data_IF_091612777590
#
_entry.id   IF_091612777590
#
_cell.length_a   1.000
_cell.length_b   1.000
_cell.length_c   1.000
_cell.angle_alpha   90.00
_cell.angle_beta   90.00
_cell.angle_gamma   90.00
#
_symmetry.space_group_name_H-M   'P 1'
#
loop_
_entity.id
_entity.type
_entity.pdbx_description
1 polymer ?
2 water ?
#
# COMPACT_ATOMS: atom_id res chain seq x y z
N UNK A 5 -5.21 12.35 15.81
CA UNK A 5 -5.61 12.00 14.47
C UNK A 5 -7.05 11.58 14.37
N UNK A 6 -7.44 11.06 13.20
CA UNK A 6 -8.80 10.62 12.99
C UNK A 6 -9.04 9.22 13.52
N UNK A 7 -10.32 8.84 13.56
CA UNK A 7 -10.75 7.56 14.10
C UNK A 7 -11.74 6.90 13.16
N UNK A 8 -11.92 5.59 13.36
CA UNK A 8 -12.98 4.82 12.71
C UNK A 8 -13.90 4.32 13.82
N UNK A 9 -15.09 4.92 13.91
CA UNK A 9 -16.01 4.69 15.02
C UNK A 9 -17.34 4.20 14.45
N UNK A 10 -17.81 3.07 14.97
CA UNK A 10 -19.13 2.54 14.62
C UNK A 10 -19.33 2.48 13.12
N UNK A 11 -18.34 1.89 12.44
CA UNK A 11 -18.45 1.70 11.00
C UNK A 11 -18.44 2.96 10.18
N UNK A 12 -17.97 4.07 10.73
CA UNK A 12 -17.91 5.34 10.02
C UNK A 12 -16.55 6.00 10.24
N UNK A 13 -16.05 6.67 9.21
CA UNK A 13 -14.79 7.38 9.29
C UNK A 13 -15.01 8.74 9.92
N UNK A 14 -14.33 9.01 11.04
CA UNK A 14 -14.43 10.29 11.73
C UNK A 14 -13.09 11.00 11.63
N UNK A 15 -12.88 11.85 10.63
CA UNK A 15 -11.58 12.53 10.51
C UNK A 15 -11.39 13.58 11.59
N UNK A 16 -10.13 13.87 11.89
CA UNK A 16 -9.79 14.93 12.80
C UNK A 16 -9.91 16.29 12.11
N UNK A 17 -10.08 17.36 12.88
CA UNK A 17 -10.15 18.69 12.26
C UNK A 17 -8.77 19.12 11.77
N UNK A 18 -8.79 20.05 10.82
CA UNK A 18 -7.55 20.56 10.27
C UNK A 18 -6.78 21.35 11.32
N UNK A 19 -5.45 21.28 11.24
CA UNK A 19 -4.56 22.13 12.01
C UNK A 19 -3.69 22.89 11.02
N UNK A 20 -3.94 24.20 10.90
CA UNK A 20 -3.24 24.99 9.90
C UNK A 20 -1.74 25.01 10.16
N UNK A 21 -1.34 25.04 11.44
CA UNK A 21 0.07 25.17 11.77
C UNK A 21 0.87 23.96 11.31
N UNK A 22 0.32 22.75 11.49
CA UNK A 22 1.06 21.55 11.10
C UNK A 22 1.11 21.38 9.59
N UNK A 23 0.09 21.83 8.88
CA UNK A 23 0.05 21.67 7.42
C UNK A 23 1.26 22.29 6.75
N UNK A 24 1.91 23.27 7.38
CA UNK A 24 3.10 23.88 6.80
C UNK A 24 4.26 22.90 6.84
N UNK A 25 4.40 22.18 7.95
CA UNK A 25 5.45 21.17 8.07
C UNK A 25 5.12 19.89 7.31
N UNK A 26 3.84 19.62 7.06
CA UNK A 26 3.46 18.40 6.38
C UNK A 26 3.53 18.58 4.87
N UNK A 27 2.93 19.65 4.35
CA UNK A 27 2.82 19.89 2.91
C UNK A 27 3.71 21.01 2.41
N UNK A 28 3.86 22.09 3.18
CA UNK A 28 4.69 23.21 2.77
C UNK A 28 3.92 24.52 2.74
N UNK A 47 4.56 13.08 -23.34
CA UNK A 47 4.60 12.56 -21.98
C UNK A 47 5.12 11.12 -21.99
N UNK A 48 4.81 10.38 -20.93
CA UNK A 48 5.32 9.02 -20.74
C UNK A 48 4.26 8.04 -21.23
N UNK A 49 4.58 7.15 -22.17
CA UNK A 49 3.54 6.24 -22.69
C UNK A 49 3.08 5.23 -21.66
N UNK A 50 1.82 4.81 -21.80
CA UNK A 50 1.20 3.89 -20.86
C UNK A 50 0.36 2.88 -21.64
N UNK A 51 0.45 1.61 -21.24
CA UNK A 51 -0.36 0.55 -21.81
C UNK A 51 -1.03 -0.20 -20.66
N UNK A 52 -2.36 -0.23 -20.68
CA UNK A 52 -3.15 -0.98 -19.72
C UNK A 52 -3.88 -2.08 -20.49
N UNK A 53 -3.52 -3.33 -20.22
CA UNK A 53 -4.10 -4.48 -20.88
C UNK A 53 -4.74 -5.41 -19.86
N UNK A 54 -5.82 -6.06 -20.27
CA UNK A 54 -6.48 -7.04 -19.43
C UNK A 54 -7.97 -7.05 -19.68
N UNK A 55 -8.66 -7.80 -18.83
CA UNK A 55 -10.11 -7.96 -18.92
C UNK A 55 -10.81 -6.77 -18.28
N UNK A 56 -11.71 -6.13 -19.02
CA UNK A 56 -12.56 -5.05 -18.51
C UNK A 56 -11.71 -3.93 -17.90
N UNK A 57 -10.81 -3.41 -18.70
CA UNK A 57 -9.95 -2.31 -18.24
C UNK A 57 -10.77 -1.03 -18.20
N UNK A 58 -10.77 -0.28 -17.10
CA UNK A 58 -11.54 0.96 -17.03
C UNK A 58 -10.84 2.10 -17.75
N UNK A 59 -11.59 3.17 -17.96
CA UNK A 59 -11.02 4.37 -18.54
C UNK A 59 -10.11 5.04 -17.51
N UNK A 60 -9.01 5.67 -17.96
CA UNK A 60 -8.16 6.38 -17.01
C UNK A 60 -8.76 7.72 -16.61
N UNK A 61 -8.50 8.11 -15.37
CA UNK A 61 -8.95 9.42 -14.89
C UNK A 61 -8.00 10.49 -15.38
N UNK A 62 -8.54 11.66 -15.68
CA UNK A 62 -7.75 12.81 -16.09
C UNK A 62 -7.48 13.77 -14.95
N UNK A 63 -8.35 13.79 -13.94
CA UNK A 63 -8.22 14.65 -12.78
C UNK A 63 -8.53 13.83 -11.54
N UNK A 64 -7.99 14.27 -10.39
CA UNK A 64 -8.39 13.68 -9.12
C UNK A 64 -9.79 14.16 -8.77
N UNK A 65 -10.73 13.23 -8.65
CA UNK A 65 -12.13 13.55 -8.40
C UNK A 65 -12.62 12.72 -7.22
N UNK A 66 -13.48 13.32 -6.38
CA UNK A 66 -13.93 12.70 -5.14
C UNK A 66 -14.94 11.58 -5.34
N UNK A 67 -15.81 11.64 -6.34
CA UNK A 67 -16.71 10.50 -6.57
C UNK A 67 -15.93 9.22 -6.82
N UNK A 68 -14.79 9.28 -7.57
CA UNK A 68 -13.91 8.10 -7.64
C UNK A 68 -13.05 7.89 -6.40
N UNK A 69 -12.49 8.96 -5.85
CA UNK A 69 -11.53 8.90 -4.74
C UNK A 69 -12.15 9.37 -3.44
N UNK A 70 -11.69 8.83 -2.32
CA UNK A 70 -12.22 9.25 -1.03
C UNK A 70 -12.06 10.75 -0.86
N UNK A 71 -13.08 11.38 -0.25
CA UNK A 71 -13.08 12.83 -0.14
C UNK A 71 -11.94 13.38 0.69
N UNK A 72 -11.64 12.72 1.82
CA UNK A 72 -10.56 13.21 2.68
C UNK A 72 -9.22 13.16 1.95
N UNK A 73 -8.93 12.04 1.28
CA UNK A 73 -7.68 11.93 0.54
C UNK A 73 -7.58 12.99 -0.53
N UNK A 74 -8.70 13.31 -1.20
CA UNK A 74 -8.69 14.35 -2.21
C UNK A 74 -8.29 15.69 -1.59
N UNK A 75 -8.80 15.98 -0.39
CA UNK A 75 -8.39 17.20 0.31
C UNK A 75 -6.90 17.19 0.58
N UNK A 76 -6.36 16.08 1.06
CA UNK A 76 -4.93 15.98 1.30
C UNK A 76 -4.14 16.12 0.01
N UNK A 77 -4.63 15.52 -1.07
CA UNK A 77 -3.97 15.64 -2.36
C UNK A 77 -3.88 17.09 -2.79
N UNK A 78 -4.94 17.87 -2.50
CA UNK A 78 -4.92 19.28 -2.85
C UNK A 78 -4.01 20.07 -1.91
N UNK A 79 -4.02 19.74 -0.62
CA UNK A 79 -3.11 20.39 0.31
C UNK A 79 -1.66 20.13 -0.10
N UNK A 80 -1.37 18.94 -0.61
CA UNK A 80 -0.05 18.67 -1.16
C UNK A 80 0.17 19.39 -2.48
N UNK A 81 -0.88 19.97 -3.08
CA UNK A 81 -0.77 20.74 -4.32
C UNK A 81 -0.40 19.85 -5.50
N UNK A 82 -0.92 18.62 -5.52
CA UNK A 82 -0.78 17.76 -6.69
C UNK A 82 -1.87 18.12 -7.70
N UNK A 83 -1.48 18.38 -8.93
CA UNK A 83 -2.40 18.89 -9.94
C UNK A 83 -2.97 17.80 -10.83
N UNK A 84 -2.13 16.95 -11.41
CA UNK A 84 -2.56 15.95 -12.37
C UNK A 84 -2.10 14.57 -11.95
N UNK A 85 -2.93 13.55 -12.10
CA UNK A 85 -2.48 12.18 -11.81
C UNK A 85 -1.37 11.77 -12.77
N UNK A 86 -0.35 11.12 -12.21
CA UNK A 86 0.77 10.65 -13.00
C UNK A 86 0.30 9.54 -13.94
N UNK A 87 1.13 9.15 -14.90
CA UNK A 87 0.70 8.10 -15.85
C UNK A 87 0.31 6.80 -15.17
N UNK A 88 0.93 6.46 -14.04
CA UNK A 88 0.56 5.23 -13.34
C UNK A 88 -0.72 5.44 -12.53
N UNK A 89 -0.87 6.60 -11.91
CA UNK A 89 -2.02 6.82 -11.03
C UNK A 89 -3.32 6.91 -11.81
N UNK A 90 -3.29 7.46 -13.03
CA UNK A 90 -4.53 7.61 -13.79
C UNK A 90 -5.19 6.27 -14.07
N UNK A 91 -4.45 5.18 -14.03
CA UNK A 91 -5.00 3.84 -14.20
C UNK A 91 -5.14 3.08 -12.89
N UNK A 92 -4.17 3.22 -11.98
CA UNK A 92 -4.21 2.45 -10.74
C UNK A 92 -5.38 2.88 -9.86
N UNK A 93 -5.77 4.15 -9.90
CA UNK A 93 -6.88 4.65 -9.09
C UNK A 93 -8.18 3.98 -9.52
N UNK A 94 -8.57 4.05 -10.81
CA UNK A 94 -9.83 3.39 -11.20
C UNK A 94 -9.76 1.87 -11.12
N UNK A 95 -8.60 1.28 -11.42
CA UNK A 95 -8.49 -0.18 -11.37
C UNK A 95 -8.77 -0.68 -9.96
N UNK A 96 -8.16 -0.06 -8.97
CA UNK A 96 -8.33 -0.51 -7.59
C UNK A 96 -9.71 -0.12 -7.08
N UNK A 97 -10.23 1.04 -7.49
CA UNK A 97 -11.57 1.44 -7.08
C UNK A 97 -12.62 0.44 -7.57
N UNK A 98 -12.33 -0.25 -8.67
CA UNK A 98 -13.24 -1.26 -9.21
C UNK A 98 -13.01 -2.64 -8.61
N UNK A 99 -12.11 -2.76 -7.63
CA UNK A 99 -11.91 -4.02 -6.94
C UNK A 99 -11.02 -5.01 -7.64
N UNK A 100 -10.14 -4.56 -8.52
CA UNK A 100 -9.31 -5.44 -9.33
C UNK A 100 -7.87 -5.43 -8.83
N UNK A 101 -7.16 -6.50 -9.15
CA UNK A 101 -5.73 -6.61 -8.85
C UNK A 101 -4.91 -5.96 -9.97
N UNK A 102 -3.68 -5.58 -9.63
CA UNK A 102 -2.85 -4.79 -10.54
C UNK A 102 -1.43 -5.31 -10.55
N UNK A 103 -0.89 -5.51 -11.75
CA UNK A 103 0.53 -5.77 -11.97
C UNK A 103 1.08 -4.60 -12.77
N UNK A 104 1.89 -3.76 -12.13
CA UNK A 104 2.38 -2.53 -12.73
C UNK A 104 3.87 -2.64 -13.01
N UNK A 105 4.24 -2.45 -14.28
CA UNK A 105 5.64 -2.47 -14.72
C UNK A 105 5.97 -1.04 -15.13
N UNK A 106 6.54 -0.28 -14.20
CA UNK A 106 6.81 1.14 -14.39
C UNK A 106 8.23 1.47 -13.98
N UNK A 107 8.76 2.54 -14.56
CA UNK A 107 10.10 3.00 -14.23
C UNK A 107 10.07 3.82 -12.94
N UNK A 108 11.24 4.27 -12.51
CA UNK A 108 11.35 4.98 -11.23
C UNK A 108 10.53 6.27 -11.24
N UNK A 109 10.74 7.11 -12.26
CA UNK A 109 10.11 8.42 -12.31
C UNK A 109 8.64 8.42 -12.66
N UNK A 110 8.02 7.25 -12.81
CA UNK A 110 6.62 7.20 -13.19
C UNK A 110 5.69 7.69 -12.09
N UNK A 111 6.18 7.90 -10.88
CA UNK A 111 5.32 8.23 -9.75
C UNK A 111 4.72 6.98 -9.16
N UNK A 112 5.57 6.01 -8.82
CA UNK A 112 5.08 4.71 -8.37
C UNK A 112 4.48 4.81 -6.97
N UNK A 113 5.17 5.49 -6.05
CA UNK A 113 4.74 5.50 -4.65
C UNK A 113 3.29 5.94 -4.53
N UNK A 114 2.96 7.11 -5.07
CA UNK A 114 1.57 7.50 -5.17
C UNK A 114 0.74 6.55 -6.02
N UNK A 115 1.41 5.82 -6.93
CA UNK A 115 0.69 4.87 -7.77
C UNK A 115 -0.06 3.82 -6.97
N UNK A 116 0.53 3.37 -5.86
CA UNK A 116 -0.15 2.41 -4.99
C UNK A 116 -0.63 3.00 -3.67
N UNK A 117 -0.04 4.10 -3.20
CA UNK A 117 -0.48 4.69 -1.95
C UNK A 117 -1.86 5.33 -2.08
N UNK A 118 -2.08 6.08 -3.16
CA UNK A 118 -3.37 6.76 -3.32
C UNK A 118 -4.53 5.77 -3.43
N UNK A 119 -4.51 4.78 -4.32
CA UNK A 119 -5.65 3.83 -4.35
C UNK A 119 -5.84 3.09 -3.05
N UNK A 120 -4.75 2.68 -2.39
CA UNK A 120 -4.88 1.92 -1.16
C UNK A 120 -5.43 2.78 -0.03
N UNK A 121 -4.86 3.99 0.14
CA UNK A 121 -5.38 4.89 1.17
C UNK A 121 -6.81 5.31 0.86
N UNK A 122 -7.13 5.56 -0.41
CA UNK A 122 -8.48 5.93 -0.79
C UNK A 122 -9.47 4.85 -0.39
N UNK A 123 -9.19 3.60 -0.77
CA UNK A 123 -10.11 2.51 -0.44
C UNK A 123 -10.11 2.21 1.06
N UNK A 124 -8.98 2.40 1.74
CA UNK A 124 -8.95 2.21 3.18
C UNK A 124 -9.77 3.27 3.90
N UNK A 125 -9.72 4.52 3.42
CA UNK A 125 -10.46 5.59 4.07
C UNK A 125 -11.96 5.35 4.02
N UNK A 126 -12.47 4.71 2.97
CA UNK A 126 -13.90 4.59 2.77
C UNK A 126 -14.47 3.27 3.27
N UNK A 127 -13.67 2.21 3.38
CA UNK A 127 -14.16 0.92 3.86
C UNK A 127 -13.73 0.62 5.29
N UNK A 128 -12.63 1.21 5.77
CA UNK A 128 -12.22 1.06 7.14
C UNK A 128 -11.65 -0.31 7.46
N UNK A 129 -11.30 -0.52 8.72
CA UNK A 129 -10.71 -1.80 9.13
C UNK A 129 -11.77 -2.83 9.51
N UNK A 130 -11.31 -4.07 9.59
CA UNK A 130 -12.11 -5.16 10.10
C UNK A 130 -12.01 -5.24 11.62
N UNK A 131 -13.01 -5.81 12.28
CA UNK A 131 -12.95 -5.89 13.74
C UNK A 131 -11.82 -6.77 14.22
N UNK A 132 -11.28 -6.43 15.39
CA UNK A 132 -10.18 -7.16 16.00
C UNK A 132 -10.64 -7.83 17.30
N UNK A 133 -10.16 -9.05 17.59
CA UNK A 133 -10.57 -9.73 18.83
C UNK A 133 -9.86 -9.18 20.06
N UNK A 134 -10.09 -7.91 20.35
CA UNK A 134 -9.47 -7.25 21.49
C UNK A 134 -10.32 -7.44 22.75
N UNK A 142 -2.94 -7.47 21.78
CA UNK A 142 -1.50 -7.69 21.91
C UNK A 142 -0.86 -7.81 20.54
N UNK A 143 -1.54 -8.48 19.62
CA UNK A 143 -1.10 -8.54 18.24
C UNK A 143 -1.51 -7.28 17.49
N UNK A 144 -0.83 -7.02 16.38
CA UNK A 144 -1.22 -5.97 15.45
C UNK A 144 -2.00 -6.58 14.30
N UNK A 145 -3.03 -5.87 13.85
CA UNK A 145 -3.93 -6.35 12.79
C UNK A 145 -3.94 -5.32 11.66
N UNK A 146 -2.85 -5.25 10.89
CA UNK A 146 -2.79 -4.24 9.82
C UNK A 146 -3.85 -4.48 8.76
N UNK A 147 -4.40 -3.38 8.25
CA UNK A 147 -5.33 -3.43 7.13
C UNK A 147 -4.62 -3.43 5.78
N UNK A 148 -3.44 -2.81 5.70
CA UNK A 148 -2.65 -2.75 4.48
C UNK A 148 -1.20 -3.07 4.80
N UNK A 149 -0.56 -3.88 3.95
CA UNK A 149 0.82 -4.28 4.11
C UNK A 149 1.57 -3.95 2.83
N UNK A 150 2.71 -3.25 2.96
CA UNK A 150 3.55 -2.88 1.83
C UNK A 150 4.95 -3.42 2.10
N UNK A 151 5.42 -4.29 1.22
CA UNK A 151 6.77 -4.83 1.32
C UNK A 151 7.68 -4.12 0.33
N UNK A 152 8.90 -3.84 0.76
CA UNK A 152 9.90 -3.14 -0.04
C UNK A 152 11.26 -3.76 0.20
N UNK A 153 12.18 -3.61 -0.76
CA UNK A 153 13.48 -4.30 -0.63
C UNK A 153 14.42 -3.70 0.40
N UNK A 154 14.38 -2.40 0.65
CA UNK A 154 15.39 -1.74 1.45
C UNK A 154 14.77 -0.85 2.52
N UNK A 155 15.58 -0.56 3.54
CA UNK A 155 15.16 0.34 4.60
C UNK A 155 14.84 1.73 4.03
N UNK A 156 15.70 2.24 3.15
CA UNK A 156 15.50 3.59 2.62
C UNK A 156 14.19 3.69 1.85
N UNK A 157 13.91 2.71 0.98
CA UNK A 157 12.67 2.75 0.22
C UNK A 157 11.46 2.59 1.13
N UNK A 158 11.55 1.70 2.12
CA UNK A 158 10.46 1.57 3.08
C UNK A 158 10.24 2.86 3.84
N UNK A 159 11.32 3.58 4.16
CA UNK A 159 11.18 4.86 4.86
C UNK A 159 10.54 5.91 3.96
N UNK A 160 10.92 5.93 2.67
CA UNK A 160 10.28 6.86 1.73
C UNK A 160 8.79 6.61 1.65
N UNK A 161 8.38 5.35 1.48
CA UNK A 161 6.97 5.02 1.42
C UNK A 161 6.29 5.45 2.72
N UNK A 162 6.92 5.15 3.85
CA UNK A 162 6.37 5.53 5.15
C UNK A 162 6.15 7.04 5.23
N UNK A 163 7.15 7.82 4.80
CA UNK A 163 7.03 9.27 4.88
C UNK A 163 5.86 9.78 4.05
N UNK A 164 5.72 9.27 2.81
CA UNK A 164 4.60 9.67 1.98
C UNK A 164 3.27 9.23 2.58
N UNK A 165 3.23 8.03 3.16
CA UNK A 165 2.00 7.56 3.79
C UNK A 165 1.62 8.46 4.97
N UNK A 166 2.59 8.83 5.80
CA UNK A 166 2.32 9.74 6.91
C UNK A 166 1.74 11.05 6.40
N UNK A 167 2.23 11.53 5.26
CA UNK A 167 1.75 12.80 4.72
C UNK A 167 0.26 12.74 4.42
N UNK A 168 -0.17 11.71 3.69
CA UNK A 168 -1.54 11.65 3.19
C UNK A 168 -2.51 10.95 4.13
N UNK A 169 -2.02 10.31 5.19
CA UNK A 169 -2.89 9.85 6.27
C UNK A 169 -3.29 10.98 7.21
N UNK A 170 -2.86 12.21 6.91
CA UNK A 170 -3.21 13.38 7.72
C UNK A 170 -4.71 13.44 7.97
N UNK A 171 -5.09 13.43 9.25
CA UNK A 171 -6.44 13.54 9.77
C UNK A 171 -7.23 12.23 9.65
N UNK A 172 -6.67 11.20 9.04
CA UNK A 172 -7.42 9.97 8.79
C UNK A 172 -7.25 8.99 9.95
N UNK A 173 -8.04 7.91 9.90
CA UNK A 173 -7.98 6.85 10.90
C UNK A 173 -6.78 5.94 10.75
N UNK A 174 -6.07 6.00 9.62
CA UNK A 174 -5.02 5.03 9.32
C UNK A 174 -3.74 5.43 10.03
N UNK A 175 -3.20 4.53 10.85
CA UNK A 175 -1.92 4.73 11.51
C UNK A 175 -0.84 3.95 10.76
N UNK A 176 0.15 4.67 10.25
CA UNK A 176 1.23 4.06 9.49
C UNK A 176 2.39 3.68 10.40
N UNK A 177 3.06 2.58 10.05
CA UNK A 177 4.22 2.11 10.79
C UNK A 177 5.18 1.47 9.80
N UNK A 178 6.47 1.53 10.12
CA UNK A 178 7.53 1.02 9.25
C UNK A 178 8.50 0.19 10.06
N UNK A 179 8.88 -0.96 9.51
CA UNK A 179 9.87 -1.85 10.13
C UNK A 179 10.83 -2.32 9.05
N UNK A 180 12.04 -2.67 9.47
CA UNK A 180 13.06 -3.10 8.53
C UNK A 180 14.18 -3.83 9.27
N UNK A 181 14.89 -4.68 8.53
CA UNK A 181 16.01 -5.41 9.09
C UNK A 181 17.24 -4.55 9.28
N UNK A 182 18.28 -5.19 9.81
CA UNK A 182 19.51 -4.47 10.10
C UNK A 182 19.37 -3.42 11.19
N UNK A 183 18.33 -3.51 12.00
CA UNK A 183 18.03 -2.57 13.07
C UNK A 183 17.43 -3.34 14.23
N UNK A 184 17.69 -2.91 15.46
CA UNK A 184 17.20 -3.69 16.62
C UNK A 184 15.69 -3.85 16.57
N UNK A 185 15.24 -5.10 16.80
CA UNK A 185 13.82 -5.41 16.71
C UNK A 185 13.04 -4.97 17.95
N UNK A 186 13.72 -4.72 19.06
CA UNK A 186 13.01 -4.34 20.28
C UNK A 186 12.16 -3.11 20.10
N UNK A 187 12.74 -2.05 19.52
CA UNK A 187 12.00 -0.79 19.37
C UNK A 187 10.89 -0.91 18.33
N UNK A 188 11.09 -1.74 17.30
CA UNK A 188 10.03 -1.91 16.29
C UNK A 188 8.81 -2.60 16.88
N UNK A 189 8.99 -3.44 17.90
CA UNK A 189 7.85 -4.06 18.55
C UNK A 189 7.03 -3.04 19.33
N UNK A 190 7.71 -2.09 20.00
CA UNK A 190 6.99 -1.07 20.74
C UNK A 190 6.19 -0.16 19.82
N UNK A 191 6.77 0.21 18.68
CA UNK A 191 6.03 1.02 17.72
C UNK A 191 4.84 0.25 17.15
N UNK A 192 4.98 -1.07 17.00
CA UNK A 192 3.89 -1.89 16.49
C UNK A 192 2.73 -1.90 17.49
N UNK A 193 3.04 -2.13 18.77
CA UNK A 193 2.00 -2.24 19.78
C UNK A 193 1.22 -0.94 19.95
N UNK A 194 1.79 0.19 19.57
CA UNK A 194 1.08 1.47 19.61
C UNK A 194 0.02 1.60 18.51
N UNK A 195 -0.29 0.50 17.83
CA UNK A 195 -1.27 0.52 16.77
C UNK A 195 -0.64 0.56 15.39
N UNK A 196 -1.22 -0.18 14.44
CA UNK A 196 -0.62 -0.30 13.12
C UNK A 196 -1.69 -0.72 12.13
N UNK A 197 -2.12 0.22 11.28
CA UNK A 197 -3.10 -0.05 10.24
C UNK A 197 -2.49 -0.19 8.86
N UNK A 198 -1.45 0.58 8.57
CA UNK A 198 -0.66 0.46 7.34
C UNK A 198 0.78 0.14 7.73
N UNK A 199 1.26 -1.03 7.34
CA UNK A 199 2.57 -1.51 7.71
C UNK A 199 3.47 -1.56 6.48
N UNK A 200 4.56 -0.80 6.52
CA UNK A 200 5.63 -0.89 5.53
C UNK A 200 6.76 -1.71 6.13
N UNK A 201 7.26 -2.69 5.39
CA UNK A 201 8.24 -3.61 5.96
C UNK A 201 9.15 -4.16 4.87
N UNK A 202 10.38 -4.53 5.28
CA UNK A 202 11.18 -5.42 4.45
C UNK A 202 10.84 -6.87 4.79
N UNK A 203 10.90 -7.78 3.81
CA UNK A 203 10.34 -9.12 4.05
C UNK A 203 11.00 -9.88 5.19
N UNK A 204 12.32 -9.78 5.34
CA UNK A 204 12.99 -10.51 6.41
C UNK A 204 12.51 -10.11 7.79
N UNK A 205 12.36 -8.81 8.02
CA UNK A 205 11.94 -8.34 9.33
C UNK A 205 10.46 -8.64 9.58
N UNK A 206 9.63 -8.51 8.54
CA UNK A 206 8.23 -8.88 8.70
C UNK A 206 8.09 -10.35 9.07
N UNK A 207 8.89 -11.21 8.43
CA UNK A 207 8.85 -12.63 8.75
C UNK A 207 9.26 -12.88 10.20
N UNK A 208 10.30 -12.19 10.66
CA UNK A 208 10.74 -12.35 12.05
C UNK A 208 9.64 -11.92 13.02
N UNK A 209 8.96 -10.81 12.72
CA UNK A 209 7.89 -10.35 13.59
C UNK A 209 6.71 -11.32 13.59
N UNK A 210 6.44 -11.95 12.45
CA UNK A 210 5.35 -12.93 12.40
C UNK A 210 5.71 -14.19 13.18
N UNK A 211 6.97 -14.62 13.11
CA UNK A 211 7.41 -15.77 13.90
C UNK A 211 7.29 -15.50 15.38
N UNK A 212 7.48 -14.25 15.80
CA UNK A 212 7.36 -13.87 17.20
C UNK A 212 5.91 -13.72 17.64
N UNK A 213 4.95 -13.95 16.75
CA UNK A 213 3.55 -13.86 17.13
C UNK A 213 3.10 -12.47 17.54
N UNK A 214 3.62 -11.44 16.87
CA UNK A 214 3.27 -10.06 17.17
C UNK A 214 2.45 -9.41 16.08
N UNK A 215 2.18 -10.10 14.98
CA UNK A 215 1.38 -9.57 13.88
C UNK A 215 0.41 -10.64 13.42
N UNK A 216 -0.82 -10.23 13.13
CA UNK A 216 -1.80 -11.08 12.49
C UNK A 216 -2.15 -10.47 11.13
N UNK A 217 -2.16 -11.30 10.10
CA UNK A 217 -2.46 -10.86 8.74
C UNK A 217 -3.90 -11.18 8.34
N UNK A 218 -4.73 -11.64 9.28
CA UNK A 218 -6.08 -12.07 8.95
C UNK A 218 -6.99 -10.91 8.57
N UNK A 219 -6.66 -9.69 8.97
CA UNK A 219 -7.46 -8.51 8.66
C UNK A 219 -6.92 -7.75 7.45
N UNK A 220 -5.93 -8.30 6.75
CA UNK A 220 -5.35 -7.62 5.61
C UNK A 220 -6.38 -7.51 4.50
N UNK A 221 -6.61 -6.28 4.02
CA UNK A 221 -7.46 -6.04 2.87
C UNK A 221 -6.69 -5.61 1.63
N UNK A 222 -5.48 -5.08 1.80
CA UNK A 222 -4.67 -4.59 0.68
C UNK A 222 -3.23 -5.02 0.89
N UNK A 223 -2.65 -5.65 -0.14
CA UNK A 223 -1.27 -6.10 -0.12
C UNK A 223 -0.53 -5.47 -1.30
N UNK A 224 0.63 -4.88 -1.04
CA UNK A 224 1.44 -4.25 -2.06
C UNK A 224 2.86 -4.80 -1.96
N UNK A 225 3.42 -5.18 -3.12
CA UNK A 225 4.82 -5.56 -3.24
C UNK A 225 5.49 -4.56 -4.18
N UNK A 226 6.40 -3.75 -3.63
CA UNK A 226 7.05 -2.69 -4.39
C UNK A 226 8.46 -3.14 -4.78
N UNK A 227 8.81 -2.94 -6.05
CA UNK A 227 10.10 -3.36 -6.59
C UNK A 227 10.36 -4.83 -6.28
N UNK A 228 9.40 -5.67 -6.70
CA UNK A 228 9.45 -7.08 -6.35
C UNK A 228 10.60 -7.80 -7.02
N UNK A 229 11.03 -7.34 -8.21
CA UNK A 229 12.18 -7.95 -8.86
C UNK A 229 13.43 -7.77 -8.01
N UNK A 230 13.61 -6.59 -7.42
CA UNK A 230 14.74 -6.36 -6.53
C UNK A 230 14.69 -7.29 -5.33
N UNK A 231 13.50 -7.46 -4.73
CA UNK A 231 13.37 -8.32 -3.57
C UNK A 231 13.76 -9.76 -3.90
N UNK A 232 13.34 -10.25 -5.07
CA UNK A 232 13.76 -11.59 -5.49
C UNK A 232 15.26 -11.63 -5.75
N UNK A 233 15.82 -10.60 -6.38
CA UNK A 233 17.26 -10.56 -6.62
C UNK A 233 18.05 -10.70 -5.33
N UNK A 234 17.50 -10.21 -4.22
CA UNK A 234 18.16 -10.29 -2.92
C UNK A 234 17.86 -11.58 -2.18
N UNK A 235 17.07 -12.47 -2.77
CA UNK A 235 16.77 -13.75 -2.16
C UNK A 235 15.62 -13.75 -1.18
N UNK A 236 14.71 -12.78 -1.26
CA UNK A 236 13.62 -12.67 -0.30
C UNK A 236 12.43 -13.56 -0.64
N UNK A 237 12.43 -14.24 -1.79
CA UNK A 237 11.22 -14.94 -2.22
C UNK A 237 10.76 -16.00 -1.21
N UNK A 238 11.62 -16.83 -0.62
CA UNK A 238 11.14 -17.77 0.40
C UNK A 238 10.40 -17.10 1.54
N UNK A 239 10.91 -15.96 2.03
CA UNK A 239 10.23 -15.26 3.12
C UNK A 239 8.93 -14.63 2.63
N UNK A 240 8.93 -14.07 1.42
CA UNK A 240 7.73 -13.41 0.90
C UNK A 240 6.60 -14.42 0.72
N UNK A 241 6.91 -15.57 0.14
CA UNK A 241 5.88 -16.59 -0.06
C UNK A 241 5.42 -17.18 1.27
N UNK A 242 6.35 -17.35 2.23
CA UNK A 242 5.95 -17.79 3.56
C UNK A 242 5.02 -16.78 4.21
N UNK A 243 5.31 -15.49 4.06
CA UNK A 243 4.46 -14.46 4.64
C UNK A 243 3.06 -14.52 4.06
N UNK A 244 2.96 -14.67 2.73
CA UNK A 244 1.68 -14.54 2.05
C UNK A 244 0.86 -15.82 2.09
N UNK A 245 1.52 -17.00 2.03
CA UNK A 245 0.84 -18.27 1.87
C UNK A 245 0.79 -19.10 3.15
N UNK A 246 1.93 -19.24 3.84
CA UNK A 246 2.01 -20.14 4.99
C UNK A 246 1.43 -19.55 6.27
N UNK A 247 1.24 -18.24 6.36
CA UNK A 247 0.70 -17.61 7.55
C UNK A 247 -0.81 -17.43 7.38
N UNK A 248 -1.41 -16.49 8.10
CA UNK A 248 -2.86 -16.33 8.16
C UNK A 248 -3.37 -15.17 7.32
N UNK A 249 -2.63 -14.75 6.30
CA UNK A 249 -3.04 -13.59 5.52
C UNK A 249 -4.29 -13.88 4.71
N UNK A 250 -5.14 -12.87 4.59
CA UNK A 250 -6.31 -12.94 3.74
C UNK A 250 -5.93 -13.51 2.37
N UNK A 251 -6.64 -14.50 1.85
CA UNK A 251 -6.19 -15.18 0.63
C UNK A 251 -6.38 -14.33 -0.62
N UNK A 252 -5.64 -14.70 -1.66
CA UNK A 252 -5.76 -14.02 -2.95
C UNK A 252 -7.21 -14.07 -3.43
N UNK A 253 -7.63 -13.01 -4.10
CA UNK A 253 -9.01 -12.88 -4.57
C UNK A 253 -9.92 -12.26 -3.53
N UNK A 254 -9.73 -12.62 -2.26
CA UNK A 254 -10.45 -11.96 -1.17
C UNK A 254 -9.84 -10.62 -0.86
N UNK A 255 -8.52 -10.56 -0.77
CA UNK A 255 -7.80 -9.30 -0.65
C UNK A 255 -7.63 -8.66 -2.02
N UNK A 256 -7.17 -7.40 -2.01
CA UNK A 256 -6.74 -6.71 -3.21
C UNK A 256 -5.22 -6.61 -3.19
N UNK A 257 -4.58 -6.98 -4.29
CA UNK A 257 -3.13 -7.09 -4.35
C UNK A 257 -2.60 -6.26 -5.51
N UNK A 258 -1.56 -5.46 -5.23
CA UNK A 258 -0.85 -4.68 -6.22
C UNK A 258 0.61 -5.07 -6.21
N UNK A 259 1.16 -5.40 -7.37
CA UNK A 259 2.56 -5.77 -7.51
C UNK A 259 3.24 -4.82 -8.47
N UNK A 260 4.34 -4.21 -8.02
CA UNK A 260 5.11 -3.26 -8.81
C UNK A 260 6.50 -3.83 -9.05
N UNK A 261 6.95 -3.79 -10.30
CA UNK A 261 8.26 -4.32 -10.67
C UNK A 261 8.64 -3.72 -12.02
N UNK A 262 9.81 -3.09 -12.09
CA UNK A 262 10.24 -2.49 -13.35
C UNK A 262 10.41 -3.55 -14.43
N UNK A 263 10.75 -4.78 -14.06
CA UNK A 263 10.93 -5.88 -14.98
C UNK A 263 9.87 -6.95 -14.74
N UNK A 264 9.66 -7.80 -15.75
CA UNK A 264 8.68 -8.89 -15.68
C UNK A 264 9.32 -10.19 -16.12
N UNK A 265 10.34 -10.66 -15.42
CA UNK A 265 10.91 -11.99 -15.71
C UNK A 265 9.98 -13.10 -15.27
N UNK A 266 10.34 -14.32 -15.65
CA UNK A 266 9.47 -15.47 -15.40
C UNK A 266 9.18 -15.63 -13.92
N UNK A 267 10.19 -15.46 -13.06
CA UNK A 267 9.96 -15.60 -11.63
C UNK A 267 8.98 -14.56 -11.12
N UNK A 268 8.97 -13.37 -11.71
CA UNK A 268 7.99 -12.35 -11.33
C UNK A 268 6.62 -12.69 -11.92
N UNK A 269 6.60 -13.24 -13.13
CA UNK A 269 5.34 -13.70 -13.70
C UNK A 269 4.70 -14.76 -12.82
N UNK A 270 5.52 -15.69 -12.29
CA UNK A 270 4.99 -16.74 -11.44
C UNK A 270 4.50 -16.18 -10.10
N UNK A 271 5.19 -15.17 -9.58
CA UNK A 271 4.73 -14.52 -8.35
C UNK A 271 3.40 -13.82 -8.58
N UNK A 272 3.24 -13.16 -9.73
CA UNK A 272 1.98 -12.50 -10.04
C UNK A 272 0.84 -13.50 -10.19
N UNK A 273 1.13 -14.67 -10.77
CA UNK A 273 0.09 -15.68 -10.94
C UNK A 273 -0.39 -16.20 -9.59
N UNK A 274 0.51 -16.33 -8.62
CA UNK A 274 0.13 -16.87 -7.32
C UNK A 274 -0.45 -15.81 -6.40
N UNK A 275 0.02 -14.56 -6.51
CA UNK A 275 -0.37 -13.51 -5.57
C UNK A 275 -1.52 -12.64 -6.06
N UNK A 276 -1.79 -12.62 -7.37
CA UNK A 276 -2.83 -11.79 -7.95
C UNK A 276 -3.93 -12.67 -8.53
N UNK A 277 -5.10 -12.06 -8.72
CA UNK A 277 -6.26 -12.73 -9.30
C UNK A 277 -6.76 -11.90 -10.47
N UNK A 278 -6.82 -12.51 -11.65
CA UNK A 278 -7.32 -11.88 -12.87
C UNK A 278 -6.86 -10.42 -12.97
N UNK A 279 -5.54 -10.23 -12.93
CA UNK A 279 -4.98 -8.90 -12.77
C UNK A 279 -4.92 -8.15 -14.11
N UNK A 280 -4.92 -6.83 -14.01
CA UNK A 280 -4.69 -5.95 -15.15
C UNK A 280 -3.21 -5.60 -15.19
N UNK A 281 -2.62 -5.66 -16.38
CA UNK A 281 -1.20 -5.40 -16.57
C UNK A 281 -1.01 -3.97 -17.03
N UNK A 282 -0.24 -3.20 -16.27
CA UNK A 282 0.01 -1.79 -16.55
C UNK A 282 1.49 -1.60 -16.85
N UNK A 283 1.78 -1.09 -18.05
CA UNK A 283 3.15 -0.87 -18.50
C UNK A 283 3.36 0.62 -18.76
N UNK A 284 4.33 1.21 -18.09
CA UNK A 284 4.64 2.63 -18.20
C UNK A 284 6.09 2.78 -18.60
N UNK A 285 6.33 3.58 -19.64
CA UNK A 285 7.69 3.84 -20.11
C UNK A 285 8.28 2.65 -20.85
#
# INVERSE_FOLDING_TARGET
>A
GGRSGGRWIDGKHVPAPRNEKAEIAIFGVPEDPNFQSSGINFDNYDDIPVDASGKDVPEPITEFTSPPLDGLLLENIKLARFTKPTPVQKYSVPIVANGRDLMACAQTGSGKTGGFLFPVLSESFKTGPSPQPESQGSFYQRKAYPTAVIMAPTRELATQIFDEAKKFTYRSWVKACVVYGGSPIGNQLREIERGCDLLVATPGRLNDLLERGKISLANVKYLVLDEADRMLDMGFEPQIRHIVEDCDMTPVGERQTLMFSATFPADIQHLARDFLSDYIFLSVGRVGS
#
